data_IF_476807796487
#
_entry.id   IF_476807796487
#
_cell.length_a   1.000
_cell.length_b   1.000
_cell.length_c   1.000
_cell.angle_alpha   90.00
_cell.angle_beta   90.00
_cell.angle_gamma   90.00
#
_symmetry.space_group_name_H-M   'P 1'
#
loop_
_entity.id
_entity.type
_entity.pdbx_description
1 polymer ?
#
# COMPACT_ATOMS: atom_id res chain seq x y z
N UNK A 1 6.31 25.74 9.60
CA UNK A 1 6.49 26.17 8.39
C UNK A 1 5.15 25.78 7.85
N UNK A 2 4.58 27.07 7.56
CA UNK A 2 3.11 26.97 6.56
C UNK A 2 3.17 25.96 4.86
N UNK A 3 1.95 25.16 5.46
CA UNK A 3 2.39 24.48 3.68
C UNK A 3 2.85 25.53 2.41
N UNK A 4 2.01 26.79 2.33
CA UNK A 4 2.71 27.23 1.24
C UNK A 4 4.30 27.89 0.92
N UNK A 5 5.05 27.70 2.45
CA UNK A 5 6.58 28.08 2.41
C UNK A 5 7.44 27.43 2.23
N UNK A 6 7.05 26.22 2.04
CA UNK A 6 7.32 24.70 1.62
C UNK A 6 7.26 24.87 0.29
N UNK A 7 6.17 24.84 -0.49
CA UNK A 7 5.98 24.86 -1.77
C UNK A 7 6.62 25.97 -2.49
N UNK A 8 6.85 27.42 -1.88
CA UNK A 8 7.77 28.18 -1.82
C UNK A 8 9.28 28.04 -2.14
N UNK A 9 9.52 27.16 -1.09
CA UNK A 9 11.14 26.62 -0.85
C UNK A 9 11.48 25.57 -1.97
N UNK A 10 10.78 24.80 -1.94
CA UNK A 10 10.32 23.57 -3.06
C UNK A 10 10.46 23.92 -4.71
N UNK A 11 10.10 25.01 -4.91
CA UNK A 11 9.87 25.96 -6.26
C UNK A 11 11.59 26.39 -7.03
N UNK A 12 12.62 26.34 -5.14
CA UNK A 12 13.45 26.95 -5.33
C UNK A 12 14.89 26.28 -6.25
N UNK A 13 15.43 26.29 -7.23
CA UNK A 13 16.39 25.50 -7.97
C UNK A 13 17.66 25.59 -6.53
N UNK A 14 18.16 24.23 -6.73
CA UNK A 14 19.29 23.86 -5.58
C UNK A 14 18.82 23.40 -4.12
N UNK A 15 17.88 23.56 -3.26
CA UNK A 15 17.28 23.27 -2.24
C UNK A 15 16.40 22.22 -2.45
N UNK A 16 15.96 21.71 -3.61
CA UNK A 16 15.99 20.29 -3.39
C UNK A 16 16.01 19.00 -2.74
N UNK A 17 17.84 18.79 -3.09
CA UNK A 17 17.69 17.28 -2.00
C UNK A 17 17.67 17.53 -0.63
N UNK A 18 18.18 18.69 0.02
CA UNK A 18 18.30 18.82 1.68
C UNK A 18 16.37 18.99 1.98
N UNK A 19 15.79 19.82 1.58
CA UNK A 19 14.54 19.68 2.04
C UNK A 19 13.20 18.49 1.94
N UNK A 20 14.21 17.76 0.84
CA UNK A 20 13.66 16.42 0.29
C UNK A 20 13.97 15.37 1.93
N UNK A 21 15.08 14.97 1.40
CA UNK A 21 15.33 14.26 2.53
C UNK A 21 14.86 14.43 4.00
N UNK A 22 15.07 15.81 4.04
CA UNK A 22 14.40 15.72 5.51
C UNK A 22 12.71 15.82 5.86
N UNK A 23 12.38 15.81 4.65
CA UNK A 23 11.03 15.72 4.95
C UNK A 23 10.65 14.04 4.64
N UNK A 24 11.48 13.54 3.96
CA UNK A 24 11.23 11.67 3.90
C UNK A 24 11.73 11.63 4.96
N UNK A 25 12.71 11.93 6.08
CA UNK A 25 12.97 11.02 7.50
C UNK A 25 11.53 11.81 8.45
N UNK A 26 11.38 13.10 8.30
CA UNK A 26 10.19 13.35 9.08
C UNK A 26 8.66 12.27 8.56
N UNK A 27 8.44 12.23 7.70
CA UNK A 27 7.46 11.18 7.34
C UNK A 27 7.48 9.62 7.62
N UNK A 28 8.62 9.50 7.26
CA UNK A 28 9.29 7.91 7.86
C UNK A 28 9.17 7.79 9.21
N UNK A 29 9.43 9.23 9.94
CA UNK A 29 9.05 8.78 11.65
C UNK A 29 7.59 9.10 12.07
N UNK A 30 7.51 10.02 11.58
CA UNK A 30 5.24 10.09 11.73
C UNK A 30 4.78 8.54 11.63
N UNK A 31 5.33 7.88 10.22
CA UNK A 31 4.88 6.73 10.02
C UNK A 31 5.28 5.67 10.97
N UNK A 32 6.14 5.44 11.20
CA UNK A 32 6.82 4.72 12.92
C UNK A 32 5.36 5.24 13.74
N UNK A 33 5.68 6.10 14.22
CA UNK A 33 5.24 6.76 15.30
C UNK A 33 3.72 6.05 15.70
N UNK A 34 3.15 6.49 13.95
CA UNK A 34 1.69 6.36 13.96
C UNK A 34 1.17 5.19 13.91
N UNK A 35 2.13 3.73 13.86
CA UNK A 35 2.37 2.36 13.51
C UNK A 35 2.14 2.00 15.19
N UNK A 36 2.81 2.48 16.15
CA UNK A 36 2.63 2.39 17.71
C UNK A 36 1.24 2.87 18.17
N UNK A 37 0.49 3.57 17.30
CA UNK A 37 -1.03 2.94 17.83
C UNK A 37 -2.31 2.06 17.53
N UNK A 38 -2.61 1.32 18.41
CA UNK A 38 -3.61 0.31 18.13
C UNK A 38 -5.09 0.86 17.25
N UNK A 39 -5.11 2.13 16.79
CA UNK A 39 -6.73 2.63 16.33
C UNK A 39 -6.63 2.33 14.95
N UNK A 40 -7.54 2.83 14.40
CA UNK A 40 -8.07 3.13 12.64
C UNK A 40 -7.47 4.54 12.45
N UNK A 41 -7.68 5.79 13.64
CA UNK A 41 -7.37 7.07 13.16
C UNK A 41 -5.45 6.88 12.74
N UNK A 42 -5.00 6.14 13.93
CA UNK A 42 -3.21 5.77 13.72
C UNK A 42 -3.26 5.09 12.41
N UNK A 43 -3.91 3.94 12.60
CA UNK A 43 -3.92 3.57 10.72
C UNK A 43 -3.98 4.24 9.25
N UNK A 44 -4.93 4.92 9.65
CA UNK A 44 -4.77 6.43 8.42
C UNK A 44 -3.59 7.26 8.54
N UNK A 45 -3.32 8.15 9.77
CA UNK A 45 -2.27 8.60 9.62
C UNK A 45 -0.56 7.92 9.02
N UNK A 46 -0.76 6.97 9.47
CA UNK A 46 1.08 6.10 9.18
C UNK A 46 0.31 5.68 7.71
N UNK A 47 -0.37 5.46 7.02
CA UNK A 47 -0.95 5.42 5.33
C UNK A 47 -0.80 6.39 4.81
N UNK A 48 -1.18 7.74 5.42
CA UNK A 48 -1.06 8.86 4.52
C UNK A 48 0.59 9.25 4.90
N UNK A 49 1.14 9.14 5.53
CA UNK A 49 2.09 9.71 5.82
C UNK A 49 3.52 8.99 5.24
N UNK A 50 3.21 7.42 5.01
CA UNK A 50 3.84 6.70 4.55
C UNK A 50 4.18 6.81 2.42
N UNK A 51 2.62 7.20 2.34
CA UNK A 51 2.29 7.56 0.98
C UNK A 51 3.13 8.63 0.53
N UNK A 52 3.33 9.44 1.58
CA UNK A 52 3.93 10.81 1.19
C UNK A 52 5.71 10.67 0.80
N UNK A 53 6.05 10.11 2.28
CA UNK A 53 7.47 9.51 2.11
C UNK A 53 7.85 8.77 1.05
N UNK A 54 6.83 7.84 0.81
CA UNK A 54 7.14 7.62 -0.99
C UNK A 54 7.57 7.79 -2.01
N UNK A 55 6.31 8.95 -2.07
CA UNK A 55 6.25 9.70 -3.47
C UNK A 55 7.65 10.92 -3.69
N UNK A 56 8.31 11.56 -1.80
CA UNK A 56 9.28 12.01 -1.91
C UNK A 56 10.89 11.21 -2.53
N UNK A 57 10.68 10.18 -1.88
CA UNK A 57 11.97 9.53 -2.58
C UNK A 57 11.86 8.79 -3.67
N UNK A 58 10.91 9.10 -4.40
CA UNK A 58 10.82 8.48 -6.09
C UNK A 58 11.50 10.36 -6.82
N UNK A 59 10.70 11.05 -6.00
CA UNK A 59 11.08 12.41 -6.67
C UNK A 59 12.67 12.82 -6.37
N UNK A 60 12.93 12.23 -5.35
CA UNK A 60 14.68 12.54 -5.32
C UNK A 60 15.32 11.64 -6.20
N UNK A 61 15.15 10.23 -6.21
CA UNK A 61 15.88 9.70 -7.12
C UNK A 61 16.00 10.26 -8.81
N UNK A 62 14.52 10.47 -8.80
CA UNK A 62 14.62 10.74 -10.18
C UNK A 62 15.41 12.58 -10.41
N UNK A 63 15.40 13.11 -10.02
CA UNK A 63 16.32 14.28 -9.15
C UNK A 63 17.79 14.15 -9.14
N UNK A 64 18.06 13.02 -8.49
CA UNK A 64 19.52 13.01 -8.69
C UNK A 64 20.11 11.64 -10.47
N UNK A 65 19.46 11.34 -10.50
CA UNK A 65 19.19 10.87 -11.75
C UNK A 65 19.26 12.02 -13.03
N UNK A 66 18.24 13.16 -12.87
CA UNK A 66 18.52 14.09 -14.05
C UNK A 66 20.12 14.85 -13.78
N UNK A 67 20.85 14.96 -12.76
CA UNK A 67 21.54 15.68 -12.43
C UNK A 67 22.89 14.79 -13.28
N UNK A 68 22.91 13.79 -12.79
CA UNK A 68 23.66 12.99 -13.83
C UNK A 68 23.51 12.96 -15.19
N UNK A 69 22.44 13.06 -15.79
CA UNK A 69 22.42 13.24 -17.37
C UNK A 69 22.29 14.94 -17.60
N UNK A 70 22.97 15.80 -16.93
CA UNK A 70 22.91 16.76 -17.67
C UNK A 70 23.30 17.35 -18.89
N UNK A 71 24.66 16.34 -19.77
CA UNK A 71 24.68 16.14 -21.05
C UNK A 71 23.36 15.61 -21.86
N UNK A 72 22.47 15.05 -21.52
CA UNK A 72 21.48 14.17 -22.32
C UNK A 72 19.95 15.16 -21.97
N UNK A 73 19.62 16.46 -22.37
CA UNK A 73 18.57 17.23 -22.51
C UNK A 73 16.95 16.37 -22.44
N UNK A 74 16.95 15.23 -23.05
CA UNK A 74 15.86 14.21 -22.98
C UNK A 74 15.75 13.55 -21.81
N UNK A 75 16.68 13.22 -21.23
CA UNK A 75 16.86 12.27 -20.59
C UNK A 75 16.74 13.04 -19.17
N UNK A 76 17.49 14.36 -18.93
CA UNK A 76 17.60 14.82 -18.14
C UNK A 76 15.66 15.87 -17.78
N UNK A 77 14.91 16.09 -18.88
CA UNK A 77 14.08 16.47 -18.75
C UNK A 77 12.90 15.27 -18.24
N UNK A 78 12.89 13.66 -18.82
CA UNK A 78 12.27 12.99 -18.56
C UNK A 78 11.91 13.05 -17.05
N UNK A 79 13.16 12.95 -16.42
CA UNK A 79 12.98 12.66 -15.13
C UNK A 79 12.94 13.56 -13.89
N UNK A 80 13.37 15.11 -14.42
CA UNK A 80 12.99 16.15 -13.86
C UNK A 80 10.87 16.39 -13.87
N UNK A 81 10.12 16.04 -14.97
CA UNK A 81 8.85 15.75 -15.16
C UNK A 81 8.20 14.20 -14.11
N UNK A 82 9.19 13.15 -13.94
CA UNK A 82 8.84 12.39 -12.64
C UNK A 82 9.17 13.36 -11.90
N UNK A 83 9.83 13.36 -11.11
CA UNK A 83 10.37 14.15 -10.03
C UNK A 83 8.98 15.29 -9.85
N UNK A 84 8.72 16.31 -11.18
CA UNK A 84 7.74 17.29 -10.35
C UNK A 84 5.91 16.42 -10.02
N UNK A 85 6.31 15.77 -11.10
CA UNK A 85 4.85 14.95 -10.70
C UNK A 85 4.81 14.16 -9.26
N UNK A 86 5.56 13.55 -8.89
CA UNK A 86 5.75 12.74 -7.49
C UNK A 86 5.52 14.10 -6.48
N UNK A 87 6.10 14.84 -6.60
CA UNK A 87 6.50 16.56 -5.61
C UNK A 87 4.85 16.70 -5.69
N UNK A 88 4.28 17.12 -6.79
CA UNK A 88 2.98 17.40 -6.70
C UNK A 88 2.04 16.93 -5.74
N UNK A 89 2.05 15.35 -6.31
CA UNK A 89 1.06 14.27 -5.52
C UNK A 89 1.34 14.21 -4.12
N UNK A 90 2.65 14.54 -3.88
CA UNK A 90 2.69 14.46 -2.45
C UNK A 90 2.57 15.56 -1.71
N UNK A 91 2.28 16.86 -1.66
CA UNK A 91 1.95 18.02 -1.50
C UNK A 91 0.71 18.17 -1.57
N UNK A 92 -0.24 17.81 -2.81
CA UNK A 92 -2.08 17.04 -2.52
C UNK A 92 -2.04 16.10 -1.54
N UNK A 93 -1.10 15.40 -1.05
CA UNK A 93 -1.23 14.53 -0.22
C UNK A 93 -1.07 15.19 1.55
N UNK A 94 -0.06 16.21 1.63
CA UNK A 94 0.03 16.97 3.08
C UNK A 94 -0.79 17.85 3.36
N UNK A 95 -1.77 18.62 1.87
CA UNK A 95 -2.69 19.04 2.21
C UNK A 95 -4.10 17.84 2.45
N UNK A 96 -4.51 16.90 2.19
CA UNK A 96 -5.08 15.99 3.37
C UNK A 96 -4.98 15.44 4.68
N UNK A 97 -3.27 15.49 4.79
CA UNK A 97 -2.96 15.29 6.49
C UNK A 97 -3.91 16.49 7.34
N UNK A 98 -3.39 17.75 7.24
CA UNK A 98 -4.17 19.04 7.53
C UNK A 98 -5.61 18.72 8.04
N UNK A 99 -6.16 18.22 6.98
CA UNK A 99 -7.36 17.91 7.23
C UNK A 99 -8.13 17.51 7.84
N UNK A 100 -7.55 16.49 8.28
CA UNK A 100 -7.37 15.12 9.42
C UNK A 100 -7.59 16.01 10.91
N UNK A 101 -7.42 17.57 11.25
CA UNK A 101 -7.37 17.97 12.36
C UNK A 101 -6.12 17.20 13.21
N UNK A 102 -4.86 16.83 13.04
CA UNK A 102 -3.24 17.28 13.71
C UNK A 102 -2.92 18.51 13.48
N UNK A 103 -3.18 19.20 14.56
CA UNK A 103 -3.01 20.56 14.91
C UNK A 103 -1.30 20.70 14.79
N UNK A 104 -0.52 22.09 14.45
CA UNK A 104 0.75 22.18 14.24
C UNK A 104 1.54 21.04 14.60
N UNK A 105 2.23 20.05 14.61
CA UNK A 105 3.75 19.63 14.54
C UNK A 105 4.65 19.96 13.89
N UNK A 106 6.01 20.75 14.50
CA UNK A 106 6.79 21.70 14.21
C UNK A 106 7.90 20.23 14.14
N UNK A 107 8.32 20.42 12.80
CA UNK A 107 9.38 19.45 11.96
C UNK A 107 10.51 20.15 11.81
N UNK A 108 11.46 19.20 12.26
CA UNK A 108 12.97 19.43 12.54
C UNK A 108 13.67 19.01 11.27
N UNK A 109 14.35 19.71 10.84
CA UNK A 109 15.25 19.05 9.60
C UNK A 109 16.40 19.31 9.56
N UNK A 110 17.17 17.84 9.48
CA UNK A 110 18.62 18.74 9.90
C UNK A 110 19.62 17.89 8.52
N UNK A 111 20.82 18.23 8.36
CA UNK A 111 21.74 18.42 6.79
C UNK A 111 22.50 16.72 6.35
N UNK A 112 22.84 16.20 5.37
CA UNK A 112 23.28 15.24 5.13
C UNK A 112 24.52 15.83 4.25
N UNK A 113 25.61 14.39 4.28
CA UNK A 113 26.68 14.17 3.47
C UNK A 113 26.58 13.62 1.87
N UNK A 114 27.65 13.78 1.43
CA UNK A 114 27.79 13.29 0.24
C UNK A 114 28.42 11.90 -0.60
N UNK A 115 27.90 11.54 -1.50
CA UNK A 115 28.41 10.20 -2.50
C UNK A 115 28.46 10.19 -3.88
N UNK A 116 29.66 9.07 -4.52
CA UNK A 116 29.77 9.96 -5.59
C UNK A 116 29.45 8.68 -6.42
N UNK A 117 29.55 9.19 -8.27
CA UNK A 117 29.32 8.24 -9.38
C UNK A 117 30.48 7.64 -10.24
N UNK A 118 30.31 6.71 -10.94
CA UNK A 118 30.40 5.93 -12.30
C UNK A 118 29.85 5.11 -12.95
N UNK A 119 30.04 4.66 -13.86
CA UNK A 119 29.95 4.63 -15.38
C UNK A 119 29.82 3.60 -16.61
N UNK A 120 29.05 4.07 -17.47
CA UNK A 120 28.51 3.24 -18.71
C UNK A 120 29.18 2.25 -19.87
N UNK A 121 28.98 1.40 -20.33
CA UNK A 121 29.91 0.63 -20.82
C UNK A 121 28.76 0.04 -22.41
N UNK A 122 29.38 -0.02 -22.87
CA UNK A 122 28.79 0.18 -24.37
C UNK A 122 27.68 -1.09 -25.19
N UNK A 123 27.18 -0.92 -26.43
CA UNK A 123 25.80 -1.31 -26.78
C UNK A 123 25.81 -2.21 -27.71
N UNK A 124 24.49 -2.79 -28.52
CA UNK A 124 24.85 -4.01 -29.50
C UNK A 124 23.51 -4.36 -29.65
N UNK A 125 22.52 -2.94 -30.57
CA UNK A 125 21.36 -2.72 -30.40
C UNK A 125 19.64 -3.58 -30.56
N UNK A 126 19.90 -4.11 -31.81
CA UNK A 126 19.12 -5.43 -32.24
C UNK A 126 18.91 -6.33 -31.74
N UNK A 127 19.35 -7.24 -30.87
CA UNK A 127 18.80 -7.85 -29.95
C UNK A 127 18.98 -7.82 -28.92
N UNK A 128 18.75 -6.35 -28.26
CA UNK A 128 18.18 -5.79 -27.37
C UNK A 128 16.82 -5.39 -27.42
N UNK A 129 16.54 -5.07 -28.90
CA UNK A 129 15.01 -3.89 -28.96
C UNK A 129 13.78 -5.48 -29.21
N UNK A 130 14.43 -6.79 -29.24
CA UNK A 130 13.47 -7.90 -29.22
C UNK A 130 13.22 -8.67 -27.70
N UNK A 131 14.26 -8.34 -27.65
CA UNK A 131 14.88 -9.07 -25.64
C UNK A 131 13.76 -8.07 -25.03
N UNK A 132 13.55 -6.69 -25.32
CA UNK A 132 12.57 -5.54 -24.89
C UNK A 132 11.65 -5.55 -25.16
N UNK A 133 11.24 -5.62 -26.01
CA UNK A 133 9.37 -5.95 -27.01
C UNK A 133 9.10 -7.50 -26.58
N UNK A 134 9.89 -8.56 -25.63
CA UNK A 134 9.84 -9.56 -24.87
C UNK A 134 9.23 -9.36 -23.22
N UNK A 135 10.01 -8.07 -22.93
CA UNK A 135 10.02 -7.86 -21.49
C UNK A 135 8.73 -7.44 -21.49
N UNK A 136 8.19 -6.57 -22.53
CA UNK A 136 7.50 -5.62 -22.22
C UNK A 136 5.69 -6.27 -22.33
N UNK A 137 5.58 -7.45 -23.43
CA UNK A 137 4.84 -8.08 -23.15
C UNK A 137 4.77 -8.99 -22.47
N UNK A 138 5.77 -9.43 -21.68
CA UNK A 138 5.46 -10.45 -20.53
C UNK A 138 4.85 -10.04 -19.33
N UNK A 139 5.85 -8.97 -19.37
CA UNK A 139 5.20 -7.56 -17.88
C UNK A 139 3.49 -7.08 -18.03
N UNK A 140 2.76 -6.68 -19.15
CA UNK A 140 1.89 -6.35 -19.34
C UNK A 140 1.01 -7.49 -18.74
N UNK A 141 0.88 -8.18 -19.61
CA UNK A 141 -0.26 -9.66 -19.15
C UNK A 141 0.16 -9.98 -17.50
N UNK A 142 1.50 -10.09 -16.86
CA UNK A 142 1.05 -10.13 -15.31
C UNK A 142 1.13 -9.30 -14.39
N UNK A 143 1.62 -8.27 -15.17
CA UNK A 143 0.83 -6.84 -13.92
C UNK A 143 -0.89 -6.63 -14.73
N UNK A 144 -1.52 -7.43 -15.43
CA UNK A 144 -3.20 -7.14 -15.81
C UNK A 144 -3.60 -8.46 -15.09
N UNK A 145 -2.76 -9.29 -14.53
CA UNK A 145 -3.12 -10.46 -13.43
C UNK A 145 -3.37 -10.18 -12.22
N UNK A 146 -2.12 -9.12 -12.22
CA UNK A 146 -2.31 -8.72 -10.85
C UNK A 146 -3.19 -7.74 -10.33
N UNK A 147 -3.56 -6.89 -11.31
CA UNK A 147 -4.40 -5.88 -10.90
C UNK A 147 -5.88 -6.82 -10.57
N UNK A 148 -6.24 -7.81 -11.47
CA UNK A 148 -7.25 -8.38 -11.07
C UNK A 148 -7.28 -9.00 -9.66
N UNK A 149 -6.32 -9.96 -9.42
CA UNK A 149 -5.93 -10.46 -7.85
C UNK A 149 -5.61 -9.92 -6.88
N UNK A 150 -5.40 -7.94 -7.39
CA UNK A 150 -5.26 -7.50 -5.87
C UNK A 150 -6.82 -6.81 -5.80
N UNK A 151 -7.87 -6.31 -6.80
CA UNK A 151 -9.09 -6.60 -6.81
C UNK A 151 -10.04 -7.64 -5.93
N UNK A 152 -9.77 -8.36 -6.28
CA UNK A 152 -10.12 -9.74 -5.93
C UNK A 152 -9.50 -9.50 -4.04
N UNK A 153 -8.45 -9.57 -4.20
CA UNK A 153 -7.96 -9.55 -2.19
C UNK A 153 -8.76 -8.24 -1.53
N UNK A 154 -8.77 -7.01 -2.40
CA UNK A 154 -9.38 -6.10 -1.65
C UNK A 154 -10.72 -5.98 -1.07
N UNK A 155 -11.43 -6.99 -2.20
CA UNK A 155 -13.03 -7.00 -1.90
C UNK A 155 -13.00 -8.43 -0.87
N UNK A 156 -12.50 -8.98 -0.52
CA UNK A 156 -12.15 -10.29 0.21
C UNK A 156 -11.83 -9.27 1.66
N UNK A 157 -11.14 -8.43 1.49
CA UNK A 157 -10.56 -8.01 2.95
C UNK A 157 -11.84 -6.81 3.36
N UNK A 158 -12.52 -6.04 2.28
CA UNK A 158 -13.80 -5.58 2.74
C UNK A 158 -14.83 -6.71 3.20
N UNK A 159 -14.93 -7.64 2.84
CA UNK A 159 -16.01 -8.66 3.42
C UNK A 159 -15.50 -8.94 5.00
N UNK A 160 -14.36 -9.22 5.09
CA UNK A 160 -14.11 -9.39 6.82
C UNK A 160 -14.72 -8.47 7.18
N UNK A 161 -14.19 -7.14 7.02
CA UNK A 161 -14.25 -5.69 7.78
C UNK A 161 -15.84 -5.92 7.74
N UNK A 162 -16.37 -5.87 7.01
CA UNK A 162 -17.98 -5.64 6.88
C UNK A 162 -17.96 -6.94 8.24
N UNK A 163 -18.22 -8.06 7.88
CA UNK A 163 -18.55 -9.39 9.07
C UNK A 163 -18.13 -8.80 10.69
N UNK A 164 -16.98 -8.23 10.80
CA UNK A 164 -16.15 -7.49 12.20
C UNK A 164 -17.42 -6.68 12.73
N UNK A 165 -17.38 -5.22 11.38
CA UNK A 165 -18.28 -4.53 11.77
C UNK A 165 -19.67 -4.89 11.99
N UNK A 166 -20.53 -5.99 11.76
CA UNK A 166 -21.87 -6.46 11.97
C UNK A 166 -21.98 -7.16 13.19
N UNK A 167 -20.07 -7.81 13.71
CA UNK A 167 -20.58 -8.78 14.70
C UNK A 167 -20.47 -7.60 16.03
N UNK A 168 -19.83 -6.64 15.64
CA UNK A 168 -19.10 -5.52 16.90
C UNK A 168 -20.76 -4.39 17.22
N UNK A 169 -21.39 -4.46 15.86
CA UNK A 169 -22.97 -3.73 16.11
C UNK A 169 -24.16 -4.77 16.93
N UNK A 170 -23.61 -5.62 16.55
CA UNK A 170 -24.55 -6.73 17.50
C UNK A 170 -24.14 -7.18 19.16
N UNK A 171 -23.21 -6.80 19.20
CA UNK A 171 -22.34 -6.87 20.75
C UNK A 171 -23.48 -5.27 21.54
N UNK A 172 -23.35 -4.22 20.66
CA UNK A 172 -23.52 -2.84 21.19
C UNK A 172 -25.06 -2.85 21.31
N UNK A 173 -26.18 -3.56 20.58
CA UNK A 173 -27.25 -3.53 20.47
C UNK A 173 -28.01 -4.31 21.04
N UNK A 174 -27.63 -5.67 21.21
CA UNK A 174 -28.48 -6.33 21.59
C UNK A 174 -28.05 -6.36 23.29
N UNK A 175 -29.60 -6.95 23.88
CA UNK A 175 -29.60 -6.55 25.17
C UNK A 175 -28.62 -7.96 25.84
N UNK A 176 -28.05 -7.87 26.98
CA UNK A 176 -27.37 -9.05 27.52
C UNK A 176 -28.10 -10.56 27.59
N UNK A 177 -27.59 -11.35 27.37
CA UNK A 177 -28.35 -12.64 27.52
C UNK A 177 -28.55 -12.81 28.90
N UNK A 178 -29.79 -13.51 29.17
CA UNK A 178 -30.39 -13.90 30.58
C UNK A 178 -30.39 -15.39 30.34
N UNK A 179 -29.14 -15.77 30.91
CA UNK A 179 -28.86 -16.86 30.96
C UNK A 179 -29.40 -17.68 32.75
N UNK A 180 -30.31 -18.41 32.26
CA UNK A 180 -30.47 -19.79 33.42
C UNK A 180 -29.45 -19.88 33.97
N UNK A 181 -28.70 -19.44 35.63
CA UNK A 181 -27.71 -19.99 36.28
C UNK A 181 -27.84 -21.76 36.42
N UNK A 182 -28.90 -22.04 36.47
CA UNK A 182 -29.01 -23.84 36.65
C UNK A 182 -28.75 -24.74 34.95
N UNK A 183 -28.58 -24.07 33.97
CA UNK A 183 -28.21 -24.65 32.85
C UNK A 183 -26.75 -24.56 32.73
N UNK A 184 -25.86 -26.12 32.56
CA UNK A 184 -24.48 -25.95 32.63
C UNK A 184 -24.38 -26.80 30.69
N UNK A 185 -23.70 -25.36 29.73
CA UNK A 185 -23.78 -25.57 28.71
C UNK A 185 -22.42 -26.24 28.48
N UNK A 186 -21.66 -27.28 29.69
CA UNK A 186 -21.22 -28.63 29.40
C UNK A 186 -21.79 -29.63 28.79
N UNK A 187 -23.02 -30.00 28.87
CA UNK A 187 -23.82 -30.73 28.94
C UNK A 187 -24.00 -30.62 27.34
N UNK A 188 -23.84 -31.99 26.52
CA UNK A 188 -23.85 -32.07 25.52
C UNK A 188 -25.50 -31.93 25.10
N UNK A 189 -26.08 -32.12 25.67
CA UNK A 189 -27.74 -31.70 24.90
C UNK A 189 -27.81 -29.79 24.89
N UNK A 190 -27.25 -29.15 25.61
CA UNK A 190 -26.69 -28.00 25.83
C UNK A 190 -25.84 -27.06 24.59
N UNK A 191 -24.85 -28.14 24.13
CA UNK A 191 -23.51 -27.96 23.64
C UNK A 191 -23.97 -26.79 22.56
N UNK A 192 -24.79 -27.29 21.47
CA UNK A 192 -25.39 -26.43 20.48
C UNK A 192 -26.11 -24.97 20.50
N UNK A 193 -26.45 -24.35 21.46
CA UNK A 193 -26.86 -23.63 22.40
C UNK A 193 -26.02 -22.31 21.54
N UNK A 194 -26.67 -21.47 20.65
CA UNK A 194 -25.98 -20.23 20.07
C UNK A 194 -25.96 -18.65 21.19
N UNK A 195 -25.55 -17.74 21.68
CA UNK A 195 -25.39 -16.67 22.50
C UNK A 195 -26.17 -15.85 21.75
N UNK A 196 -27.25 -15.60 22.09
CA UNK A 196 -28.36 -14.94 21.68
C UNK A 196 -27.92 -13.38 21.62
N UNK A 197 -27.23 -12.82 22.38
CA UNK A 197 -26.70 -11.49 22.66
C UNK A 197 -24.90 -11.20 21.69
N UNK A 198 -24.28 -11.75 21.74
CA UNK A 198 -23.26 -12.04 20.89
C UNK A 198 -23.62 -12.25 19.39
N UNK A 199 -24.76 -12.68 18.66
CA UNK A 199 -25.22 -13.30 17.80
C UNK A 199 -25.93 -12.41 16.62
N UNK A 200 -25.23 -12.03 15.81
CA UNK A 200 -26.44 -11.41 14.95
C UNK A 200 -27.44 -12.40 14.30
N UNK A 201 -28.36 -12.76 14.56
CA UNK A 201 -29.57 -13.99 13.96
C UNK A 201 -29.35 -13.77 12.66
N UNK A 202 -29.92 -12.77 12.23
CA UNK A 202 -30.65 -12.40 10.77
C UNK A 202 -29.30 -12.29 9.98
N UNK A 203 -28.10 -12.02 10.16
CA UNK A 203 -26.35 -12.05 9.63
C UNK A 203 -25.95 -13.40 9.78
N UNK A 204 -26.32 -14.46 10.58
CA UNK A 204 -25.28 -15.57 10.41
C UNK A 204 -25.37 -16.13 9.56
N UNK A 205 -25.81 -15.99 8.51
CA UNK A 205 -26.28 -17.30 7.19
C UNK A 205 -25.04 -16.04 6.16
N UNK A 206 -25.29 -14.84 6.46
CA UNK A 206 -23.76 -13.94 5.44
C UNK A 206 -22.84 -13.86 6.02
N UNK A 207 -22.38 -13.79 7.05
CA UNK A 207 -21.25 -13.69 8.07
C UNK A 207 -20.62 -14.96 8.53
N UNK A 208 -21.20 -15.83 8.88
CA UNK A 208 -20.74 -17.13 9.14
C UNK A 208 -20.15 -17.17 10.74
N UNK A 209 -20.40 -15.94 11.38
CA UNK A 209 -19.86 -15.52 12.81
C UNK A 209 -20.37 -16.59 13.47
N UNK A 210 -20.49 -17.42 14.49
CA UNK A 210 -21.41 -18.26 15.90
C UNK A 210 -21.09 -18.27 16.42
N UNK A 211 -21.20 -17.47 17.70
CA UNK A 211 -20.80 -17.73 19.29
C UNK A 211 -21.85 -18.90 19.96
N UNK A 212 -20.90 -19.25 20.49
CA UNK A 212 -21.81 -20.98 21.05
C UNK A 212 -21.88 -20.67 22.65
N UNK A 213 -22.84 -20.77 23.32
CA UNK A 213 -22.72 -20.37 24.92
C UNK A 213 -21.88 -22.17 25.22
N UNK A 214 -21.00 -21.48 26.47
CA UNK A 214 -20.05 -22.82 26.60
C UNK A 214 -18.55 -22.78 25.96
N UNK A 215 -19.15 -22.45 24.33
CA UNK A 215 -17.64 -22.76 23.84
C UNK A 215 -16.66 -21.69 23.93
N UNK A 216 -15.70 -21.65 23.22
CA UNK A 216 -14.44 -20.87 23.25
C UNK A 216 -14.53 -20.11 21.67
N UNK A 217 -13.26 -19.23 21.65
CA UNK A 217 -13.22 -18.86 20.54
C UNK A 217 -13.85 -19.55 19.47
N UNK A 218 -14.91 -18.55 18.21
CA UNK A 218 -15.10 -19.08 17.40
C UNK A 218 -14.26 -19.18 16.25
N UNK A 219 -14.56 -20.84 15.44
CA UNK A 219 -13.40 -21.05 14.41
C UNK A 219 -13.47 -19.80 13.21
N UNK A 220 -14.35 -19.26 12.82
CA UNK A 220 -14.19 -18.29 11.41
C UNK A 220 -13.51 -17.17 11.91
N UNK A 221 -13.18 -16.59 13.00
CA UNK A 221 -12.83 -15.73 13.95
C UNK A 221 -10.86 -16.22 13.82
N UNK A 222 -10.71 -17.54 14.31
CA UNK A 222 -9.83 -18.09 14.52
C UNK A 222 -8.90 -18.32 12.78
N UNK A 223 -9.83 -18.80 11.93
CA UNK A 223 -9.49 -18.38 10.24
C UNK A 223 -9.31 -17.07 10.09
N UNK A 224 -10.15 -16.58 10.23
CA UNK A 224 -9.42 -14.78 10.00
C UNK A 224 -8.48 -14.39 10.19
N UNK A 225 -7.89 -14.54 11.46
CA UNK A 225 -6.46 -14.83 12.11
C UNK A 225 -5.79 -15.58 11.46
N UNK A 226 -5.68 -16.18 10.81
CA UNK A 226 -4.26 -17.13 10.10
C UNK A 226 -4.47 -16.44 8.90
N UNK A 227 -5.65 -16.62 8.32
CA UNK A 227 -5.49 -15.26 7.01
C UNK A 227 -4.79 -14.35 6.90
N UNK A 228 -4.77 -13.20 8.05
CA UNK A 228 -4.75 -12.16 8.09
C UNK A 228 -3.02 -12.26 8.22
N UNK A 229 -2.54 -13.06 9.14
CA UNK A 229 -0.98 -13.65 9.13
C UNK A 229 -0.37 -14.05 8.23
N UNK A 230 -1.29 -14.71 7.45
CA UNK A 230 -0.63 -15.27 5.95
C UNK A 230 -0.47 -14.29 5.05
N UNK A 231 -1.15 -13.43 4.89
CA UNK A 231 -0.93 -12.39 4.01
C UNK A 231 -0.02 -11.32 4.56
N UNK A 232 0.28 -10.87 5.61
CA UNK A 232 1.25 -9.72 6.11
C UNK A 232 2.29 -10.37 5.47
N UNK A 233 2.52 -11.49 6.21
CA UNK A 233 4.05 -12.41 5.96
C UNK A 233 4.29 -12.20 5.04
N UNK A 234 3.25 -12.99 3.17
CA UNK A 234 3.26 -13.07 2.11
C UNK A 234 4.18 -12.04 1.60
N UNK A 235 2.84 -10.71 1.91
CA UNK A 235 2.82 -8.88 1.41
C UNK A 235 4.27 -8.30 1.57
N UNK A 236 4.78 -8.61 2.86
CA UNK A 236 5.99 -7.86 3.67
C UNK A 236 7.09 -8.45 2.17
N UNK A 237 7.21 -10.13 2.50
CA UNK A 237 7.93 -10.14 1.08
C UNK A 237 8.33 -9.98 0.25
N UNK A 238 6.99 -9.88 -0.61
CA UNK A 238 6.45 -9.96 -2.01
C UNK A 238 7.03 -8.18 -1.99
N UNK A 239 6.80 -7.10 -0.76
CA UNK A 239 6.97 -6.61 -1.00
C UNK A 239 8.52 -5.82 -1.07
N UNK A 240 9.15 -6.43 -0.35
CA UNK A 240 10.68 -6.22 0.08
C UNK A 240 11.29 -6.81 -0.98
N UNK A 241 11.01 -7.92 -1.92
CA UNK A 241 11.56 -8.28 -3.00
C UNK A 241 11.29 -7.28 -4.25
N UNK A 242 10.18 -6.98 -4.05
CA UNK A 242 9.76 -6.36 -5.25
C UNK A 242 10.26 -4.93 -5.24
N UNK A 243 10.38 -4.44 -4.11
CA UNK A 243 11.33 -3.23 -3.91
C UNK A 243 12.53 -2.94 -4.70
N UNK A 244 13.54 -3.72 -3.85
CA UNK A 244 15.01 -4.30 -4.15
C UNK A 244 15.13 -4.31 -6.05
N UNK A 245 14.09 -4.98 -6.53
CA UNK A 245 14.16 -5.30 -7.83
C UNK A 245 13.83 -3.89 -8.60
N UNK A 246 12.92 -3.46 -8.18
CA UNK A 246 12.70 -1.85 -8.53
C UNK A 246 13.78 -0.73 -8.28
N UNK A 247 14.88 -0.79 -7.24
CA UNK A 247 15.91 0.08 -6.74
C UNK A 247 16.79 -0.36 -7.59
N UNK A 248 17.38 -1.47 -8.06
CA UNK A 248 18.47 -1.90 -9.27
C UNK A 248 17.72 -1.86 -10.52
N UNK A 249 16.39 -1.49 -11.01
CA UNK A 249 16.09 -1.17 -12.15
C UNK A 249 16.47 0.27 -12.64
N UNK A 250 16.28 1.31 -11.86
CA UNK A 250 17.29 2.46 -12.36
C UNK A 250 17.96 2.38 -13.25
N UNK A 251 19.01 1.96 -12.23
CA UNK A 251 20.52 1.62 -13.12
C UNK A 251 20.70 0.71 -14.27
N UNK A 252 20.15 0.04 -14.60
CA UNK A 252 19.30 -1.40 -15.62
C UNK A 252 18.74 -0.59 -16.47
N UNK A 253 17.99 0.78 -16.17
CA UNK A 253 17.46 0.83 -17.44
C UNK A 253 17.61 1.94 -18.05
N UNK A 254 18.92 2.86 -17.21
CA UNK A 254 19.68 3.88 -18.17
C UNK A 254 20.29 3.12 -19.58
N UNK A 255 19.81 2.33 -20.30
CA UNK A 255 20.33 1.95 -21.30
C UNK A 255 19.24 2.40 -22.09
N UNK A 256 17.75 2.71 -21.62
CA UNK A 256 16.75 3.50 -22.38
C UNK A 256 16.88 5.20 -22.85
N UNK A 257 18.43 5.33 -22.40
CA UNK A 257 18.56 6.91 -22.83
C UNK A 257 18.97 7.02 -24.22
N UNK A 258 19.45 5.64 -25.03
CA UNK A 258 20.18 5.41 -26.08
C UNK A 258 19.12 6.13 -27.20
N UNK A 259 19.63 6.85 -28.13
CA UNK A 259 18.94 7.30 -28.82
C UNK A 259 17.95 6.40 -29.87
N UNK A 260 17.94 5.20 -30.03
CA UNK A 260 17.24 4.29 -30.33
C UNK A 260 16.43 3.59 -29.43
N UNK A 261 16.23 4.38 -28.37
CA UNK A 261 15.00 3.45 -27.43
C UNK A 261 14.35 4.55 -26.42
N UNK A 262 15.19 6.29 -26.45
CA UNK A 262 14.61 7.44 -25.82
C UNK A 262 12.99 6.91 -25.95
N UNK A 263 12.70 7.12 -27.24
CA UNK A 263 11.28 7.08 -27.58
C UNK A 263 10.01 6.21 -26.41
N UNK A 264 10.82 4.99 -25.98
CA UNK A 264 10.12 4.72 -24.88
C UNK A 264 10.70 4.94 -23.51
N UNK A 265 11.42 5.53 -23.38
CA UNK A 265 11.75 5.89 -22.00
C UNK A 265 11.39 5.92 -20.76
N UNK A 266 10.03 6.99 -21.16
CA UNK A 266 9.29 7.95 -20.55
C UNK A 266 8.04 6.68 -19.80
N UNK A 267 8.03 5.80 -20.61
CA UNK A 267 6.93 4.37 -20.48
C UNK A 267 7.61 3.29 -19.79
N UNK A 268 8.61 3.03 -20.17
CA UNK A 268 9.72 2.37 -18.85
C UNK A 268 9.40 2.76 -17.43
N UNK A 269 10.21 3.92 -17.31
CA UNK A 269 9.99 5.02 -16.02
C UNK A 269 9.12 4.51 -15.43
N UNK A 270 7.89 4.80 -16.01
CA UNK A 270 6.45 5.23 -15.19
C UNK A 270 6.23 3.63 -14.50
N UNK A 271 7.17 2.37 -15.47
CA UNK A 271 6.11 1.22 -14.71
C UNK A 271 7.39 0.64 -13.52
N UNK A 272 8.65 1.33 -13.77
CA UNK A 272 9.36 1.17 -12.65
C UNK A 272 8.92 2.11 -11.43
N UNK A 273 8.39 3.57 -12.08
CA UNK A 273 7.68 4.35 -10.50
C UNK A 273 6.55 3.60 -10.08
N UNK A 274 5.89 3.21 -10.83
CA UNK A 274 4.49 2.19 -10.46
C UNK A 274 4.81 1.37 -9.71
N UNK A 275 6.03 0.18 -9.92
CA UNK A 275 5.86 -1.22 -9.66
C UNK A 275 6.96 -0.83 -7.89
N UNK A 276 7.73 0.00 -7.61
CA UNK A 276 8.48 0.77 -6.72
C UNK A 276 7.34 1.53 -5.39
N UNK A 277 6.04 2.27 -5.82
CA UNK A 277 5.38 2.28 -5.14
C UNK A 277 4.81 1.28 -4.87
N UNK A 278 4.02 0.40 -5.62
CA UNK A 278 3.30 -0.93 -5.00
C UNK A 278 3.83 -1.60 -4.53
N UNK A 279 5.21 -1.70 -4.31
CA UNK A 279 6.17 -2.37 -3.42
C UNK A 279 5.98 -2.20 -1.87
N UNK A 280 5.79 -0.57 -1.71
CA UNK A 280 6.11 0.03 -0.30
C UNK A 280 4.52 0.14 -0.47
N UNK A 281 3.73 -0.02 -0.39
CA UNK A 281 2.37 0.31 -0.41
C UNK A 281 1.79 -1.53 -0.10
N UNK A 282 2.38 -2.62 -0.39
CA UNK A 282 2.42 -3.61 0.12
C UNK A 282 2.89 -4.23 1.80
N UNK A 283 4.06 -3.26 1.76
CA UNK A 283 4.90 -3.71 2.95
C UNK A 283 3.69 -2.95 3.73
N UNK A 284 3.43 -1.93 3.45
CA UNK A 284 2.75 -0.73 4.52
C UNK A 284 1.25 -1.54 4.77
N UNK A 285 0.71 -2.17 4.00
CA UNK A 285 -0.49 -2.97 3.33
C UNK A 285 0.04 -4.21 4.49
N UNK A 286 0.99 -4.83 4.32
CA UNK A 286 1.36 -5.85 5.63
C UNK A 286 1.43 -5.41 7.01
N UNK A 287 1.94 -4.30 7.40
CA UNK A 287 2.23 -3.78 9.04
C UNK A 287 0.69 -3.34 8.88
N UNK A 288 -0.17 -2.96 8.49
CA UNK A 288 -1.83 -2.46 8.85
C UNK A 288 -2.84 -3.59 8.97
N UNK A 289 -2.31 -4.81 8.37
CA UNK A 289 -2.72 -5.92 8.90
C UNK A 289 -2.35 -6.65 10.31
N UNK A 290 -0.90 -6.31 10.37
CA UNK A 290 -0.46 -6.98 11.27
C UNK A 290 -1.20 -6.23 12.92
N UNK A 291 -1.04 -4.74 12.41
CA UNK A 291 -1.87 -4.16 13.58
C UNK A 291 -3.27 -4.56 13.78
N UNK A 292 -4.18 -4.51 12.73
CA UNK A 292 -5.77 -5.11 12.60
C UNK A 292 -5.60 -6.56 13.58
N UNK A 293 -4.74 -7.67 13.52
CA UNK A 293 -4.53 -8.48 14.31
C UNK A 293 -3.88 -8.37 15.67
N UNK A 294 -3.51 -7.58 16.32
CA UNK A 294 -2.87 -7.11 17.40
C UNK A 294 -4.21 -6.52 18.26
N UNK A 295 -4.95 -5.87 17.52
CA UNK A 295 -6.27 -5.62 18.14
C UNK A 295 -7.51 -6.87 18.38
N UNK A 296 -7.00 -7.53 17.31
CA UNK A 296 -8.30 -8.86 17.25
C UNK A 296 -7.89 -9.86 18.14
N UNK A 297 -6.35 -10.15 18.42
CA UNK A 297 -5.57 -11.15 19.77
C UNK A 297 -5.90 -10.16 21.03
N UNK A 298 -6.25 -8.91 21.13
CA UNK A 298 -6.54 -8.24 22.78
C UNK A 298 -8.27 -8.29 22.73
N UNK A 299 -9.03 -9.21 21.71
CA UNK A 299 -9.94 -9.73 22.20
C UNK A 299 -10.94 -10.48 22.76
N UNK A 300 -10.97 -10.95 23.70
CA UNK A 300 -11.43 -12.22 24.73
C UNK A 300 -12.78 -13.02 23.90
N UNK A 301 -12.38 -13.59 22.43
CA UNK A 301 -13.68 -14.33 22.10
C UNK A 301 -14.52 -15.07 22.94
N UNK A 302 -14.32 -15.61 23.95
CA UNK A 302 -15.00 -16.37 24.66
C UNK A 302 -16.26 -16.07 25.32
N UNK A 303 -17.49 -16.59 25.32
CA UNK A 303 -18.37 -15.77 25.49
C UNK A 303 -18.59 -15.13 26.82
N UNK A 304 -18.05 -15.91 27.53
CA UNK A 304 -18.12 -15.48 28.83
C UNK A 304 -17.50 -14.26 29.62
N UNK A 305 -15.96 -14.35 28.65
CA UNK A 305 -15.02 -13.29 29.06
C UNK A 305 -15.50 -11.98 28.47
N UNK A 306 -16.02 -12.13 27.14
CA UNK A 306 -15.85 -11.10 26.00
C UNK A 306 -17.01 -10.14 27.06
N UNK A 307 -18.37 -11.12 27.67
CA UNK A 307 -19.25 -10.51 28.36
C UNK A 307 -19.09 -9.41 29.57
N UNK A 308 -17.59 -10.01 30.04
CA UNK A 308 -17.58 -8.96 31.15
C UNK A 308 -17.17 -7.53 30.90
N UNK A 309 -16.40 -7.55 29.34
CA UNK A 309 -16.73 -5.69 28.92
C UNK A 309 -16.81 -5.84 27.65
N UNK A 310 -18.22 -6.03 27.58
CA UNK A 310 -18.84 -5.75 25.71
C UNK A 310 -19.01 -4.92 24.90
N UNK A 311 -19.04 -3.59 25.85
CA UNK A 311 -18.95 -2.64 25.09
C UNK A 311 -17.89 -2.27 24.56
N UNK A 312 -16.82 -2.33 25.10
CA UNK A 312 -15.22 -1.71 25.48
C UNK A 312 -14.63 -2.71 24.26
N UNK A 313 -14.84 -4.71 24.08
CA UNK A 313 -14.64 -5.31 23.05
C UNK A 313 -15.37 -5.17 22.21
N UNK A 314 -16.79 -4.78 21.80
CA UNK A 314 -17.48 -4.13 20.60
C UNK A 314 -16.35 -2.72 20.05
N UNK A 315 -16.49 -2.11 20.95
CA UNK A 315 -15.26 -1.00 20.13
C UNK A 315 -14.13 -1.06 19.67
N UNK A 316 -13.52 -2.32 19.89
CA UNK A 316 -12.15 -2.46 19.85
C UNK A 316 -12.24 -3.49 18.30
N UNK A 317 -13.27 -4.28 18.09
CA UNK A 317 -14.21 -5.19 16.98
C UNK A 317 -13.79 -3.74 16.24
N UNK A 318 -14.21 -2.92 16.25
CA UNK A 318 -15.11 -1.70 15.26
C UNK A 318 -13.70 -1.11 14.58
N UNK A 319 -12.73 -1.04 15.39
CA UNK A 319 -11.25 -0.71 15.50
C UNK A 319 -10.78 -1.42 14.45
N UNK A 320 -10.86 -2.74 14.85
CA UNK A 320 -10.10 -3.76 14.10
C UNK A 320 -10.40 -3.64 12.15
N UNK A 321 -11.93 -3.57 12.49
CA UNK A 321 -12.47 -4.06 11.31
C UNK A 321 -12.30 -2.44 10.39
N UNK A 322 -11.76 -1.23 10.77
CA UNK A 322 -11.97 0.08 9.96
C UNK A 322 -10.42 0.33 9.69
N UNK A 323 -9.05 -0.58 9.97
CA UNK A 323 -8.28 -0.93 10.27
C UNK A 323 -8.09 -1.59 9.16
N UNK A 324 -8.61 -2.63 8.91
CA UNK A 324 -8.79 -3.89 8.22
C UNK A 324 -9.36 -3.22 6.65
N UNK A 325 -10.33 -2.68 6.96
CA UNK A 325 -10.95 -1.66 5.91
C UNK A 325 -10.11 -0.87 4.87
N UNK A 326 -8.95 -0.22 5.81
CA UNK A 326 -7.73 0.69 5.47
C UNK A 326 -6.93 -0.07 4.77
N UNK A 327 -6.72 -1.54 5.11
CA UNK A 327 -5.59 -2.02 4.34
C UNK A 327 -6.36 -2.39 2.97
N UNK A 328 -7.27 -3.15 2.57
CA UNK A 328 -8.31 -3.49 1.65
C UNK A 328 -8.49 -1.99 0.67
N UNK A 329 -8.45 -0.72 1.16
CA UNK A 329 -7.85 0.46 0.56
C UNK A 329 -7.05 0.82 -0.18
N UNK A 330 -5.88 0.39 0.31
CA UNK A 330 -4.59 0.49 -0.04
C UNK A 330 -4.27 -0.53 -0.98
N UNK A 331 -4.78 -1.82 -0.67
CA UNK A 331 -5.21 -2.90 -2.55
C UNK A 331 -5.46 -2.63 -3.04
N UNK A 332 -6.73 -1.95 -3.27
CA UNK A 332 -7.39 -1.18 -4.05
C UNK A 332 -6.86 -0.24 -5.08
N UNK A 333 -5.93 0.66 -4.61
CA UNK A 333 -5.53 2.02 -4.98
C UNK A 333 -4.31 1.36 -5.70
N UNK A 334 -3.46 -0.08 -5.09
CA UNK A 334 -1.99 -0.55 -5.75
C UNK A 334 -2.69 -1.41 -7.25
N UNK A 335 -3.75 -1.89 -7.15
CA UNK A 335 -4.70 -2.10 -8.00
C UNK A 335 -5.41 -1.68 -9.10
N UNK A 336 -5.41 -0.28 -9.24
CA UNK A 336 -5.73 0.74 -10.03
C UNK A 336 -4.35 1.16 -10.39
N UNK A 337 -3.50 1.42 -9.56
CA UNK A 337 -2.06 2.02 -10.05
C UNK A 337 -1.42 0.96 -11.38
N UNK A 338 -1.39 -0.36 -11.20
CA UNK A 338 -1.78 -1.31 -12.02
C UNK A 338 -1.85 -1.47 -13.49
N UNK A 339 -3.25 -1.24 -13.26
CA UNK A 339 -4.09 -1.65 -14.38
C UNK A 339 -4.26 -0.17 -15.23
N UNK A 340 -3.30 0.72 -14.48
CA UNK A 340 -3.13 2.38 -15.04
C UNK A 340 -1.65 2.17 -16.25
N UNK A 341 -1.06 1.04 -15.85
CA UNK A 341 -0.01 0.41 -16.81
C UNK A 341 0.03 0.02 -17.90
N UNK A 342 -1.45 -0.47 -18.41
CA UNK A 342 -1.46 -1.39 -19.20
C UNK A 342 -1.26 -0.26 -20.89
N UNK A 343 -1.91 0.42 -20.67
CA UNK A 343 -1.43 1.88 -21.92
C UNK A 343 -0.12 2.32 -22.15
N UNK A 344 0.35 2.07 -21.00
CA UNK A 344 2.16 2.46 -20.88
C UNK A 344 3.02 1.02 -21.70
N UNK A 345 2.40 -0.03 -20.79
CA UNK A 345 3.08 -1.24 -21.58
C UNK A 345 2.63 -1.61 -23.17
N UNK A 346 1.45 -1.03 -23.63
CA UNK A 346 0.56 -1.29 -24.88
C UNK A 346 1.73 -0.30 -26.24
N UNK A 347 2.23 0.87 -25.27
CA UNK A 347 2.67 2.04 -26.20
C UNK A 347 4.31 2.06 -26.13
N UNK A 348 4.51 1.51 -25.11
CA UNK A 348 6.14 0.80 -25.48
C UNK A 348 6.80 -0.70 -26.00
N UNK A 349 5.74 -1.26 -26.33
CA UNK A 349 5.58 -2.08 -27.38
C UNK A 349 4.94 -1.89 -28.70
N UNK A 350 4.57 -0.95 -29.07
CA UNK A 350 4.10 -0.58 -30.30
C UNK A 350 5.42 0.08 -30.82
N UNK A 351 5.79 1.23 -30.10
CA UNK A 351 7.00 1.76 -30.41
C UNK A 351 8.40 1.05 -30.85
N UNK A 352 8.76 -0.08 -29.66
CA UNK A 352 9.64 -1.27 -30.48
C UNK A 352 9.60 -1.77 -31.62
N UNK A 353 7.91 -2.42 -31.61
CA UNK A 353 7.99 -3.02 -32.84
C UNK A 353 8.09 -2.05 -34.38
N UNK A 354 7.87 -0.91 -34.08
CA UNK A 354 8.32 0.15 -35.38
C UNK A 354 9.61 0.10 -35.33
N UNK A 355 10.11 0.16 -34.13
CA UNK A 355 11.78 0.38 -34.05
C UNK A 355 12.65 -0.71 -34.80
N UNK A 356 11.55 -1.82 -34.27
CA UNK A 356 12.62 -2.90 -35.51
C UNK A 356 12.22 -3.40 -36.67
N UNK A 357 11.37 -2.90 -37.12
CA UNK A 357 10.59 -2.95 -38.61
C UNK A 357 10.44 -1.43 -39.30
N UNK A 358 11.77 -0.52 -39.23
CA UNK A 358 11.46 0.26 -39.86
C UNK A 358 10.91 0.31 -41.65
N UNK A 359 8.98 0.81 -41.68
CA UNK A 359 8.55 0.73 -43.01
C UNK A 359 9.41 1.44 -44.06
N UNK A 360 10.40 0.31 -45.03
CA UNK A 360 10.61 0.82 -46.14
C UNK A 360 9.56 1.94 -46.78
N UNK A 361 10.28 3.42 -46.61
CA UNK A 361 9.18 4.49 -47.39
C UNK A 361 9.67 4.02 -48.71
N UNK A 362 8.41 3.24 -50.00
CA UNK A 362 8.68 3.54 -50.95
C UNK A 362 8.50 4.81 -51.60
N UNK A 363 9.71 5.34 -52.20
CA UNK A 363 10.24 6.39 -52.43
C UNK A 363 9.28 6.37 -53.76
#
# INVERSE_FOLDING_TARGET
MKTREVIAQLSQPGLEPAAMAALEAAFAKASDEALEGDDAASAQLAIASAQIAMRLGIARKALTTAAQYANNPRAEQINRTVAQSNLLDALASVGRLVAYGHGERKWDVGTPAPEPHAAAAPSTAAPRIDLLTNICRHHREHERFYAQDRVAVAADLQREANKLKVVAEAWRRNPPAQLDPAIDFSDPVYAPAGCTDLNELNAISMIGVLFMEGEAEPIEIKVLKAKLTALAAAWRRAGEWLAAKMEAAWDRERAMYEPALIAVAHQRYNTIVVNWRGSRERQLAARVLEMALRVLEGIPFEPRRLREDRAAHATRLHEAAAILAAAAQLVTRTAADLADNDPNWTECIRHLEQTSHPREIRT
#
